data_IF_433615197662
#
_entry.id   IF_433615197662
#
_cell.length_a   1.000
_cell.length_b   1.000
_cell.length_c   1.000
_cell.angle_alpha   90.00
_cell.angle_beta   90.00
_cell.angle_gamma   90.00
#
_symmetry.space_group_name_H-M   'P 1'
#
loop_
_entity.id
_entity.type
_entity.pdbx_description
1 polymer ?
#
# COMPACT_ATOMS: atom_id res chain seq x y z
N UNK A 1 -49.11 52.28 -40.27
CA UNK A 1 -49.27 50.88 -39.04
C UNK A 1 -48.61 49.62 -39.50
N UNK A 2 -47.51 49.87 -38.94
CA UNK A 2 -46.18 48.97 -39.00
C UNK A 2 -46.93 46.89 -38.57
N UNK A 3 -46.77 46.68 -39.06
CA UNK A 3 -46.36 44.91 -38.82
C UNK A 3 -45.96 43.96 -39.87
N UNK A 4 -44.71 43.78 -39.61
CA UNK A 4 -43.06 42.89 -40.25
C UNK A 4 -43.47 41.43 -39.83
N UNK A 5 -44.09 40.54 -40.14
CA UNK A 5 -44.06 39.27 -39.21
C UNK A 5 -43.10 37.84 -39.82
N UNK A 6 -41.78 38.43 -39.17
CA UNK A 6 -41.03 37.46 -39.26
C UNK A 6 -41.23 35.80 -39.56
N UNK A 7 -39.93 35.01 -40.13
CA UNK A 7 -39.83 34.05 -40.67
C UNK A 7 -38.62 34.01 -40.88
N UNK A 8 -37.27 34.18 -39.74
CA UNK A 8 -35.79 33.74 -40.51
C UNK A 8 -35.89 32.07 -39.55
N UNK A 9 -35.81 31.14 -40.84
CA UNK A 9 -35.32 29.70 -40.39
C UNK A 9 -34.15 29.61 -39.46
N UNK A 10 -34.56 29.27 -38.33
CA UNK A 10 -32.84 29.00 -37.65
C UNK A 10 -32.53 27.37 -38.43
N UNK A 11 -31.78 27.41 -39.35
CA UNK A 11 -31.18 25.91 -39.36
C UNK A 11 -29.82 25.65 -38.02
N UNK A 12 -31.03 24.95 -37.09
CA UNK A 12 -29.98 24.60 -36.25
C UNK A 12 -28.70 23.70 -36.86
N UNK A 13 -27.34 24.24 -36.89
CA UNK A 13 -26.43 23.27 -37.35
C UNK A 13 -25.97 22.58 -36.56
N UNK A 14 -26.64 21.18 -36.14
CA UNK A 14 -26.46 20.15 -35.47
C UNK A 14 -24.51 20.10 -35.88
N UNK A 15 -24.00 20.79 -35.24
CA UNK A 15 -22.52 20.26 -34.96
C UNK A 15 -22.66 18.84 -34.44
N UNK A 16 -22.19 17.64 -35.31
CA UNK A 16 -21.70 16.57 -34.27
C UNK A 16 -20.46 17.04 -33.42
N UNK A 17 -20.88 17.18 -32.15
CA UNK A 17 -19.90 17.41 -31.26
C UNK A 17 -19.85 15.97 -30.48
N UNK A 18 -18.69 15.12 -30.59
CA UNK A 18 -18.29 13.84 -30.19
C UNK A 18 -17.50 14.18 -29.24
N UNK A 19 -18.45 14.37 -27.58
CA UNK A 19 -17.80 14.52 -26.65
C UNK A 19 -16.73 13.09 -25.90
N UNK A 20 -15.22 13.41 -26.29
CA UNK A 20 -14.22 11.99 -26.41
C UNK A 20 -13.66 12.78 -24.44
N UNK A 21 -14.96 12.04 -23.79
CA UNK A 21 -14.28 11.69 -21.85
C UNK A 21 -13.90 10.45 -22.09
N UNK A 22 -12.45 10.11 -21.23
CA UNK A 22 -12.66 9.01 -20.50
C UNK A 22 -13.43 8.43 -19.49
N UNK A 23 -13.93 7.54 -19.83
CA UNK A 23 -15.13 6.20 -18.92
C UNK A 23 -14.82 6.60 -17.58
N UNK A 24 -15.33 7.06 -16.42
CA UNK A 24 -14.80 7.15 -15.02
C UNK A 24 -14.51 5.54 -14.66
N UNK A 25 -13.73 5.31 -13.78
CA UNK A 25 -12.81 3.55 -13.66
C UNK A 25 -14.14 3.72 -12.09
N UNK A 26 -15.04 2.88 -12.72
CA UNK A 26 -15.75 2.61 -11.26
C UNK A 26 -15.42 1.41 -10.60
N UNK A 27 -13.96 0.76 -10.99
CA UNK A 27 -13.42 -0.32 -10.12
C UNK A 27 -13.21 0.10 -8.69
N UNK A 28 -13.67 -1.07 -7.87
CA UNK A 28 -13.69 -0.76 -6.57
C UNK A 28 -12.33 -0.34 -5.75
N UNK A 29 -11.66 0.52 -6.21
CA UNK A 29 -10.28 0.46 -5.31
C UNK A 29 -10.83 1.28 -4.27
N UNK A 30 -9.92 0.99 -3.40
CA UNK A 30 -9.37 1.65 -1.66
C UNK A 30 -9.52 3.50 -2.20
N UNK A 31 -9.83 4.02 -1.25
CA UNK A 31 -9.64 5.56 -1.13
C UNK A 31 -8.34 6.24 -0.83
N UNK A 32 -8.05 5.23 0.11
CA UNK A 32 -6.95 5.92 0.91
C UNK A 32 -5.92 4.33 0.90
N UNK A 33 -4.52 3.98 1.10
CA UNK A 33 -3.99 3.29 0.96
C UNK A 33 -3.60 3.18 2.41
N UNK A 34 -3.86 2.59 2.85
CA UNK A 34 -3.17 2.68 4.78
C UNK A 34 -2.15 0.97 5.59
N UNK A 35 -2.70 0.01 4.63
CA UNK A 35 -2.33 -0.98 5.00
C UNK A 35 -2.27 -1.96 4.19
N UNK A 36 -0.98 -2.61 4.00
CA UNK A 36 -0.87 -3.89 3.19
C UNK A 36 -1.96 -4.12 2.38
N UNK A 37 -3.01 -4.55 3.01
CA UNK A 37 -4.00 -5.29 2.58
C UNK A 37 -4.61 -4.02 1.59
N UNK A 38 -4.68 -3.06 1.70
CA UNK A 38 -5.42 -2.11 0.79
C UNK A 38 -4.71 -1.70 -0.35
N UNK A 39 -3.05 -2.28 -0.14
CA UNK A 39 -2.03 -1.98 -1.40
C UNK A 39 -2.10 -3.22 -2.52
N UNK A 40 -2.29 -4.21 -1.56
CA UNK A 40 -2.50 -5.96 -2.43
C UNK A 40 -3.52 -5.75 -2.95
N UNK A 41 -4.55 -4.97 -2.63
CA UNK A 41 -6.09 -5.01 -3.29
C UNK A 41 -5.95 -4.92 -4.28
N UNK A 42 -5.66 -2.73 -4.40
CA UNK A 42 -5.39 -1.89 -6.02
C UNK A 42 -4.24 -2.38 -6.72
N UNK A 43 -3.48 -3.29 -5.96
CA UNK A 43 -2.28 -3.79 -7.18
C UNK A 43 -3.02 -5.05 -7.67
N UNK A 44 -3.67 -5.54 -6.98
CA UNK A 44 -4.41 -6.68 -7.91
C UNK A 44 -5.52 -6.54 -8.96
N UNK A 45 -6.41 -5.41 -8.39
CA UNK A 45 -7.35 -4.88 -9.14
C UNK A 45 -6.72 -4.23 -10.61
N UNK A 46 -5.76 -3.47 -10.43
CA UNK A 46 -5.11 -2.75 -11.24
C UNK A 46 -4.30 -3.41 -12.63
N UNK A 47 -3.89 -5.27 -12.03
CA UNK A 47 -3.60 -6.21 -12.67
C UNK A 47 -4.78 -6.92 -13.73
N UNK A 48 -5.55 -6.61 -13.08
CA UNK A 48 -7.10 -7.57 -12.93
C UNK A 48 -6.58 -9.38 -12.63
N UNK A 49 -5.87 -9.61 -11.37
CA UNK A 49 -5.45 -10.54 -10.99
C UNK A 49 -6.90 -11.09 -10.08
N UNK A 50 -6.94 -12.32 -10.10
CA UNK A 50 -8.28 -13.10 -9.22
C UNK A 50 -7.04 -13.15 -7.57
N UNK A 51 -8.08 -13.04 -6.70
CA UNK A 51 -7.33 -13.68 -5.36
C UNK A 51 -6.68 -14.93 -5.09
N UNK A 52 -7.02 -16.47 -5.74
CA UNK A 52 -6.18 -17.31 -6.27
C UNK A 52 -4.86 -17.20 -6.95
N UNK A 53 -5.04 -16.44 -7.31
CA UNK A 53 -3.74 -16.29 -8.68
C UNK A 53 -2.72 -15.79 -7.18
N UNK A 54 -3.30 -14.24 -7.07
CA UNK A 54 -2.12 -13.27 -5.92
C UNK A 54 -2.15 -14.26 -5.06
N UNK A 55 -2.62 -15.37 -4.20
CA UNK A 55 -2.24 -16.41 -3.07
C UNK A 55 -1.08 -17.32 -3.76
N UNK A 56 -1.06 -17.70 -4.80
CA UNK A 56 0.12 -18.58 -5.49
C UNK A 56 1.43 -18.00 -5.95
N UNK A 57 0.90 -16.58 -6.37
CA UNK A 57 2.11 -15.69 -6.51
C UNK A 57 3.11 -15.35 -5.08
N UNK A 58 2.49 -14.89 -4.26
CA UNK A 58 2.94 -14.47 -2.52
C UNK A 58 3.10 -16.21 -1.90
N UNK A 59 2.89 -17.40 -2.25
CA UNK A 59 2.77 -18.24 -1.68
C UNK A 59 2.04 -18.43 -0.57
N UNK A 60 0.74 -18.38 -0.19
CA UNK A 60 -0.50 -18.37 0.25
C UNK A 60 -0.91 -19.75 0.02
N UNK A 61 -1.38 -20.37 1.20
CA UNK A 61 -1.63 -21.79 0.82
C UNK A 61 -3.42 -21.48 -0.06
N UNK A 62 -4.46 -20.46 0.84
CA UNK A 62 -5.34 -20.59 0.50
C UNK A 62 -5.79 -19.00 0.01
N UNK A 63 -6.94 -18.71 -1.30
CA UNK A 63 -7.04 -17.29 -0.92
C UNK A 63 -7.74 -16.50 -0.27
N UNK A 64 -8.67 -17.08 0.42
CA UNK A 64 -9.40 -16.34 1.88
C UNK A 64 -8.29 -15.53 2.66
N UNK A 65 -7.01 -16.04 2.89
CA UNK A 65 -6.29 -14.74 3.47
C UNK A 65 -6.06 -14.01 3.03
N UNK A 66 -6.00 -13.92 1.71
CA UNK A 66 -5.54 -12.86 0.80
C UNK A 66 -6.93 -11.83 0.75
N UNK A 67 -8.09 -12.33 0.56
CA UNK A 67 -9.26 -11.72 0.85
C UNK A 67 -9.52 -11.47 2.39
N UNK A 68 -9.35 -11.81 3.17
CA UNK A 68 -9.06 -11.48 5.08
C UNK A 68 -8.25 -10.29 4.76
N UNK A 69 -6.83 -10.10 3.73
CA UNK A 69 -6.01 -9.31 4.12
C UNK A 69 -6.80 -7.96 3.83
N UNK A 70 -7.18 -7.85 2.70
CA UNK A 70 -7.82 -7.06 1.50
C UNK A 70 -9.23 -6.20 2.17
N UNK A 71 -9.68 -7.32 2.92
CA UNK A 71 -10.24 -6.83 3.78
C UNK A 71 -10.34 -6.04 5.54
N UNK A 72 -9.25 -6.03 5.34
CA UNK A 72 -8.55 -5.91 7.08
C UNK A 72 -8.80 -6.42 8.03
N UNK A 73 -9.57 -7.81 7.82
CA UNK A 73 -9.77 -8.13 8.75
C UNK A 73 -8.65 -8.90 9.12
N UNK A 74 -7.57 -9.10 9.07
CA UNK A 74 -6.35 -10.00 9.01
C UNK A 74 -5.41 -9.28 8.88
N UNK A 75 -4.13 -9.03 9.44
CA UNK A 75 -2.51 -8.53 9.13
C UNK A 75 -1.93 -9.60 8.62
N UNK A 76 -0.92 -9.32 7.49
CA UNK A 76 -0.25 -10.20 7.06
C UNK A 76 1.25 -10.35 7.98
N UNK A 77 1.24 -11.79 8.12
CA UNK A 77 2.16 -11.93 8.84
C UNK A 77 3.95 -11.68 8.42
N UNK A 78 5.01 -11.20 9.16
CA UNK A 78 5.90 -11.03 9.18
C UNK A 78 6.87 -11.56 7.82
N UNK A 79 6.85 -12.89 7.78
CA UNK A 79 7.01 -13.65 6.50
C UNK A 79 6.64 -13.65 5.51
N UNK A 80 5.68 -13.12 5.29
CA UNK A 80 5.06 -12.69 4.04
C UNK A 80 5.34 -11.84 3.30
N UNK A 81 6.02 -10.60 4.23
CA UNK A 81 6.06 -9.07 3.88
C UNK A 81 7.19 -9.31 2.85
N UNK A 82 8.47 -9.32 3.18
CA UNK A 82 8.66 -9.62 1.88
C UNK A 82 8.62 -9.98 0.55
N UNK A 83 7.19 -10.94 0.25
CA UNK A 83 6.93 -11.50 -0.81
C UNK A 83 6.05 -10.46 -1.26
N UNK A 84 5.31 -9.92 -0.32
CA UNK A 84 4.15 -9.00 -0.50
C UNK A 84 4.97 -7.82 -0.90
N UNK A 85 5.99 -7.05 -0.20
CA UNK A 85 6.69 -5.97 -1.19
C UNK A 85 7.15 -6.60 -2.21
N UNK A 86 7.84 -7.73 -2.77
CA UNK A 86 7.84 -8.26 -4.38
C UNK A 86 7.07 -8.36 -5.29
N UNK A 87 5.84 -8.67 -4.51
CA UNK A 87 4.51 -8.61 -5.32
C UNK A 87 3.79 -7.17 -5.91
N UNK A 88 4.28 -6.33 -5.20
CA UNK A 88 3.93 -5.02 -5.24
C UNK A 88 4.81 -4.20 -6.15
N UNK A 89 6.22 -4.99 -5.79
CA UNK A 89 6.98 -3.83 -6.85
C UNK A 89 7.93 -2.85 -6.01
N UNK A 90 7.38 -2.52 -5.17
CA UNK A 90 7.52 -1.28 -4.22
C UNK A 90 7.00 -1.71 -2.46
N UNK A 91 7.97 -0.70 -1.71
CA UNK A 91 7.44 -1.03 -0.25
C UNK A 91 6.52 0.47 -0.06
N UNK A 92 5.32 -0.48 0.23
CA UNK A 92 4.47 0.82 1.21
C UNK A 92 5.00 1.27 2.72
N UNK A 93 4.59 2.70 2.09
CA UNK A 93 5.20 3.65 3.97
C UNK A 93 3.78 3.61 5.23
N UNK A 94 4.33 2.20 5.46
CA UNK A 94 2.88 2.40 6.13
C UNK A 94 3.67 2.50 8.14
N UNK A 95 4.72 2.33 8.28
CA UNK A 95 5.38 2.53 9.36
C UNK A 95 6.22 3.95 9.23
N UNK A 96 5.90 4.73 10.53
CA UNK A 96 6.65 6.14 10.41
C UNK A 96 8.20 6.21 11.31
N UNK A 97 8.45 4.50 11.83
CA UNK A 97 9.43 4.22 12.33
C UNK A 97 10.71 3.55 11.49
N UNK A 98 11.54 4.12 10.61
CA UNK A 98 12.68 3.31 10.13
C UNK A 98 12.78 2.21 10.48
N UNK A 99 12.95 2.19 12.29
CA UNK A 99 13.82 0.49 12.49
C UNK A 99 12.67 -0.44 12.16
N UNK A 100 11.52 0.02 12.66
CA UNK A 100 10.06 -0.98 12.66
C UNK A 100 10.37 -1.23 11.15
N UNK A 101 10.14 0.12 9.92
CA UNK A 101 10.13 -0.28 8.77
C UNK A 101 11.16 -1.46 7.79
N UNK A 102 12.38 -1.07 8.29
CA UNK A 102 13.28 -1.87 7.89
C UNK A 102 13.59 -3.27 8.73
N UNK A 103 12.83 -3.58 9.82
CA UNK A 103 12.66 -4.84 10.08
C UNK A 103 11.82 -5.98 9.41
N UNK A 104 10.50 -4.61 9.05
CA UNK A 104 9.53 -5.57 8.86
C UNK A 104 10.09 -5.67 7.23
N UNK A 105 9.71 -4.86 6.64
CA UNK A 105 10.72 -4.98 5.12
C UNK A 105 11.11 -6.40 4.55
N UNK A 106 12.47 -6.78 5.86
CA UNK A 106 13.24 -7.97 5.79
C UNK A 106 12.69 -8.98 6.18
N UNK A 107 11.20 -9.26 6.37
CA UNK A 107 10.87 -10.04 7.10
C UNK A 107 11.16 -10.62 8.47
N UNK A 108 12.09 -10.05 9.48
CA UNK A 108 12.72 -10.28 10.63
C UNK A 108 12.15 -10.39 11.44
N UNK A 109 12.20 -11.14 12.70
CA UNK A 109 11.07 -10.94 13.96
C UNK A 109 11.44 -10.10 14.84
N UNK A 110 10.74 -9.29 15.98
CA UNK A 110 10.84 -8.45 16.78
C UNK A 110 12.68 -9.50 17.48
N UNK A 111 12.61 -10.03 17.82
CA UNK A 111 13.40 -11.35 18.85
C UNK A 111 14.72 -11.24 18.29
N UNK A 112 14.50 -12.18 16.64
CA UNK A 112 15.88 -11.77 16.11
C UNK A 112 16.23 -10.41 15.68
N UNK A 113 15.79 -9.89 15.27
CA UNK A 113 16.29 -7.93 15.31
C UNK A 113 16.91 -7.64 16.68
N UNK A 114 16.53 -8.03 17.78
CA UNK A 114 16.95 -7.67 18.92
C UNK A 114 18.32 -8.21 19.63
N UNK A 115 18.15 -9.58 19.32
CA UNK A 115 19.42 -10.80 19.69
C UNK A 115 20.72 -10.24 18.35
N UNK A 116 20.12 -9.55 17.25
CA UNK A 116 21.64 -9.45 16.32
C UNK A 116 21.29 -8.05 16.62
N UNK A 117 20.82 -7.17 17.50
CA UNK A 117 21.40 -6.10 17.80
C UNK A 117 22.48 -5.87 19.17
N UNK A 118 22.36 -7.25 19.83
CA UNK A 118 22.74 -7.36 21.22
C UNK A 118 21.97 -6.42 22.54
N UNK A 119 20.43 -6.76 22.43
CA UNK A 119 19.50 -5.98 23.32
C UNK A 119 18.30 -6.64 23.78
N UNK A 120 17.63 -6.22 24.77
CA UNK A 120 16.16 -6.56 25.39
C UNK A 120 15.56 -6.31 24.47
N UNK A 121 14.59 -7.65 23.62
CA UNK A 121 13.26 -7.13 22.80
C UNK A 121 12.00 -6.28 23.10
N UNK A 122 12.43 -5.85 24.79
CA UNK A 122 11.56 -4.74 25.60
C UNK A 122 11.48 -3.72 25.33
N UNK A 123 13.67 -3.74 25.14
CA UNK A 123 13.80 -1.89 24.69
C UNK A 123 13.66 -2.16 23.20
N UNK A 124 14.08 -2.84 22.20
CA UNK A 124 13.78 -2.43 21.29
C UNK A 124 12.37 -2.27 20.99
N UNK A 125 11.11 -3.07 21.19
CA UNK A 125 9.85 -2.42 21.10
C UNK A 125 9.80 -1.33 21.63
N UNK A 126 10.23 -0.71 22.60
CA UNK A 126 10.18 0.80 23.04
C UNK A 126 10.69 1.76 21.94
N UNK A 127 11.99 1.44 21.34
CA UNK A 127 12.11 2.04 20.14
C UNK A 127 11.53 1.80 19.25
N UNK A 128 10.98 1.10 19.01
CA UNK A 128 9.97 1.06 17.17
C UNK A 128 8.90 1.74 17.73
N UNK A 129 7.78 1.67 19.18
CA UNK A 129 7.17 2.65 19.52
C UNK A 129 6.96 4.23 19.58
N UNK A 130 8.12 4.68 19.78
CA UNK A 130 8.72 5.92 19.68
C UNK A 130 8.67 6.79 21.22
N UNK A 131 9.13 5.56 22.00
CA UNK A 131 8.78 5.61 23.39
C UNK A 131 10.26 5.60 23.83
N UNK A 132 11.29 5.45 23.66
CA UNK A 132 12.71 5.34 23.79
C UNK A 132 12.93 7.03 24.27
N UNK A 133 13.22 7.76 24.98
CA UNK A 133 13.43 9.03 25.13
C UNK A 133 15.19 8.92 25.12
N UNK A 134 16.05 8.00 25.39
CA UNK A 134 17.12 7.93 25.49
C UNK A 134 17.53 6.52 25.30
N UNK A 135 17.88 6.41 24.04
CA UNK A 135 18.13 5.57 23.47
C UNK A 135 20.23 5.79 23.33
N UNK A 136 20.76 4.31 23.43
CA UNK A 136 22.24 4.40 23.79
C UNK A 136 22.86 4.87 23.03
N UNK A 137 23.91 5.95 22.26
CA UNK A 137 24.18 6.46 21.36
C UNK A 137 24.81 5.38 20.54
N UNK A 138 25.65 4.26 21.16
CA UNK A 138 26.47 3.23 20.99
C UNK A 138 24.93 2.02 19.89
N UNK A 139 23.67 1.70 20.84
CA UNK A 139 22.70 1.23 19.69
C UNK A 139 22.12 2.22 18.67
N UNK A 140 22.48 3.13 18.73
CA UNK A 140 21.89 3.81 17.76
C UNK A 140 23.14 4.26 15.82
N UNK A 141 24.03 3.73 16.62
CA UNK A 141 25.27 3.57 15.46
C UNK A 141 24.65 2.46 14.92
N UNK A 142 24.86 1.50 16.00
CA UNK A 142 24.92 -0.41 15.34
C UNK A 142 23.73 0.09 14.48
N UNK A 143 22.32 0.36 14.77
CA UNK A 143 21.29 0.28 13.74
C UNK A 143 21.77 1.25 12.79
N UNK A 144 21.75 2.63 12.85
CA UNK A 144 22.82 2.97 11.84
C UNK A 144 23.20 2.49 10.78
N UNK A 145 24.26 1.85 11.26
CA UNK A 145 25.67 0.86 10.27
C UNK A 145 24.79 -0.37 9.76
N UNK A 146 23.56 -1.00 10.19
CA UNK A 146 22.94 -1.93 9.91
C UNK A 146 21.83 -1.37 8.60
N UNK A 147 21.34 -0.29 8.82
CA UNK A 147 20.43 0.09 7.60
C UNK A 147 21.16 1.12 6.67
N UNK A 148 22.62 1.42 6.49
CA UNK A 148 23.55 2.14 5.44
C UNK A 148 24.28 0.59 4.78
N UNK A 149 24.01 -0.33 5.07
CA UNK A 149 24.93 -1.65 4.64
C UNK A 149 23.77 -2.40 3.63
N UNK A 150 22.57 -1.84 3.71
CA UNK A 150 21.27 -2.56 3.07
C UNK A 150 21.59 -2.14 1.92
#
# INVERSE_FOLDING_TARGET
>A
MIIITTGAWFRCPLVNIVIKAKKPDYRPFPKELKTYGDHIRQARLQRNLYQSKVAEIIGVSTPEVIKDWELNHSKPQIQYIPKIISFLGYSPDIYKNPVKRYRIERGITQEDFARTLGIDPGTLARIEAGRGKRINMEIKKRIENMMRMS
#
